data_IF_175516989924
#
_entry.id   IF_175516989924
#
_cell.length_a   1.000
_cell.length_b   1.000
_cell.length_c   1.000
_cell.angle_alpha   90.00
_cell.angle_beta   90.00
_cell.angle_gamma   90.00
#
_symmetry.space_group_name_H-M   'P 1'
#
loop_
_entity.id
_entity.type
_entity.pdbx_description
1 polymer ?
#
# COMPACT_ATOMS: atom_id res chain seq x y z
N UNK A 1 4.69 -20.19 14.11
CA UNK A 1 5.71 -20.30 13.80
C UNK A 1 5.78 -19.28 12.79
N UNK A 2 7.28 -18.12 12.92
CA UNK A 2 7.33 -17.36 12.33
C UNK A 2 6.73 -17.68 10.88
N UNK A 3 5.91 -17.04 9.84
CA UNK A 3 5.84 -17.27 8.53
C UNK A 3 6.47 -15.68 8.04
N UNK A 4 7.46 -16.12 7.60
CA UNK A 4 8.45 -14.59 6.45
C UNK A 4 7.79 -15.34 4.88
N UNK A 5 6.99 -14.37 4.66
CA UNK A 5 6.53 -14.86 3.72
C UNK A 5 7.22 -13.43 2.34
N UNK A 6 7.99 -13.82 1.83
CA UNK A 6 8.53 -13.72 0.85
C UNK A 6 8.49 -13.65 -0.61
N UNK A 7 7.55 -12.68 -0.69
CA UNK A 7 7.01 -11.73 -2.06
C UNK A 7 8.09 -11.16 -3.22
N UNK A 8 8.22 -12.46 -4.08
CA UNK A 8 9.16 -11.91 -4.76
C UNK A 8 8.59 -11.59 -6.47
N UNK A 9 8.48 -10.09 -6.02
CA UNK A 9 8.59 -9.42 -7.79
C UNK A 9 8.96 -9.38 -8.39
N UNK A 10 9.32 -9.47 -9.91
CA UNK A 10 10.44 -9.02 -10.77
C UNK A 10 10.05 -8.53 -11.84
N UNK A 11 10.01 -7.21 -11.99
CA UNK A 11 9.69 -6.51 -12.93
C UNK A 11 10.95 -5.51 -13.81
N UNK A 12 9.94 -6.10 -14.97
CA UNK A 12 11.20 -5.36 -16.21
C UNK A 12 10.88 -3.94 -16.41
N UNK A 13 11.70 -2.50 -15.84
CA UNK A 13 11.39 -1.64 -16.95
C UNK A 13 12.07 -1.36 -18.00
N UNK A 14 11.38 -1.20 -19.35
CA UNK A 14 12.12 -0.23 -20.22
C UNK A 14 11.96 0.66 -19.97
N UNK A 15 13.24 1.87 -19.28
CA UNK A 15 13.95 3.20 -19.24
C UNK A 15 14.10 3.56 -21.17
N UNK A 16 13.65 4.41 -21.71
CA UNK A 16 14.33 5.02 -22.43
C UNK A 16 15.21 6.02 -22.33
N UNK A 17 16.29 6.48 -22.32
CA UNK A 17 17.44 7.54 -22.15
C UNK A 17 17.09 8.73 -21.79
N UNK A 18 16.47 8.88 -20.30
CA UNK A 18 15.81 10.33 -20.52
C UNK A 18 17.67 11.25 -19.89
N UNK A 19 18.02 12.67 -20.21
CA UNK A 19 18.93 13.07 -20.12
C UNK A 19 19.22 13.32 -18.37
N UNK A 20 19.37 12.23 -17.86
CA UNK A 20 19.72 13.55 -16.60
C UNK A 20 20.91 13.84 -16.31
N UNK A 21 21.33 14.67 -15.10
CA UNK A 21 22.09 15.86 -14.86
C UNK A 21 23.12 14.45 -14.57
N UNK A 22 24.44 14.78 -14.64
CA UNK A 22 25.95 13.91 -13.74
C UNK A 22 25.75 14.93 -12.51
N UNK A 23 25.59 13.51 -11.69
CA UNK A 23 25.94 14.66 -10.28
C UNK A 23 25.89 12.72 -9.80
N UNK A 24 26.13 12.98 -8.31
CA UNK A 24 27.42 11.92 -7.28
C UNK A 24 25.74 10.34 -7.28
N UNK A 25 24.69 11.08 -7.88
CA UNK A 25 23.48 10.05 -7.72
C UNK A 25 23.04 9.96 -8.62
N UNK A 26 22.70 9.46 -9.70
CA UNK A 26 22.10 8.61 -11.18
C UNK A 26 21.46 8.26 -11.40
N UNK A 27 19.53 9.24 -11.81
CA UNK A 27 18.66 8.96 -11.39
C UNK A 27 18.10 7.90 -12.97
N UNK A 28 19.10 8.21 -13.59
CA UNK A 28 18.89 7.19 -15.04
C UNK A 28 19.06 5.83 -15.43
N UNK A 29 20.13 5.92 -14.49
CA UNK A 29 20.55 4.09 -14.25
C UNK A 29 19.44 3.49 -13.97
N UNK A 30 19.30 1.93 -14.59
CA UNK A 30 18.22 0.88 -14.18
C UNK A 30 18.27 0.78 -12.79
N UNK A 31 19.54 0.81 -11.89
CA UNK A 31 18.67 1.27 -10.35
C UNK A 31 18.53 2.17 -9.43
N UNK A 32 18.75 3.39 -10.55
CA UNK A 32 18.32 4.96 -10.20
C UNK A 32 17.40 5.25 -9.00
N UNK A 33 16.46 4.66 -9.11
CA UNK A 33 15.24 4.51 -8.58
C UNK A 33 14.80 3.15 -7.11
N UNK A 34 14.27 3.60 -6.48
CA UNK A 34 13.73 1.97 -5.45
C UNK A 34 12.72 1.46 -5.81
N UNK A 35 12.77 0.06 -5.18
CA UNK A 35 11.39 -0.57 -5.80
C UNK A 35 10.23 -0.08 -6.41
N UNK A 36 9.39 -0.24 -7.09
CA UNK A 36 8.07 0.64 -7.60
C UNK A 36 7.17 0.64 -6.44
N UNK A 37 7.33 -0.58 -5.38
CA UNK A 37 5.61 0.20 -4.51
C UNK A 37 6.46 1.00 -3.52
N UNK A 38 7.54 1.24 -3.59
CA UNK A 38 8.02 2.26 -2.37
C UNK A 38 7.84 4.01 -2.79
N UNK A 39 7.02 4.64 -2.07
CA UNK A 39 6.19 5.67 -2.15
C UNK A 39 7.20 6.72 -2.40
N UNK A 40 7.44 7.42 -2.78
CA UNK A 40 8.45 9.18 -3.00
C UNK A 40 9.70 8.80 -2.53
N UNK A 41 10.11 7.40 -2.76
CA UNK A 41 11.34 6.88 -3.22
C UNK A 41 11.96 7.58 -3.74
N UNK A 42 12.24 8.85 -4.36
CA UNK A 42 13.17 9.65 -5.04
C UNK A 42 12.22 11.23 -5.29
N UNK A 43 13.21 11.94 -5.69
CA UNK A 43 13.00 13.37 -5.56
C UNK A 43 13.35 13.78 -7.39
N UNK A 44 12.61 15.06 -7.47
CA UNK A 44 12.93 15.78 -9.01
C UNK A 44 13.63 17.14 -8.79
N UNK A 45 14.76 17.60 -9.76
CA UNK A 45 15.22 19.01 -9.58
C UNK A 45 13.89 19.91 -10.03
N UNK A 46 14.32 21.03 -9.71
CA UNK A 46 12.68 22.41 -9.76
C UNK A 46 12.54 22.26 -11.30
N UNK A 47 11.32 22.21 -11.59
CA UNK A 47 10.41 22.54 -12.83
C UNK A 47 10.44 21.09 -13.18
N UNK A 48 10.84 20.09 -12.97
CA UNK A 48 10.55 18.72 -13.32
C UNK A 48 9.14 18.69 -12.92
N UNK A 49 8.91 17.43 -13.91
CA UNK A 49 7.06 16.41 -13.87
C UNK A 49 7.68 15.50 -13.98
N UNK A 50 6.68 14.57 -13.19
CA UNK A 50 6.76 12.76 -13.37
C UNK A 50 4.97 12.72 -13.19
N UNK A 51 4.71 11.82 -14.30
CA UNK A 51 2.98 11.51 -14.12
C UNK A 51 3.48 9.87 -14.12
N UNK A 52 2.69 8.92 -13.33
CA UNK A 52 2.92 7.66 -12.90
C UNK A 52 1.34 7.27 -13.29
N UNK A 53 1.04 6.20 -13.53
CA UNK A 53 0.39 5.51 -13.36
C UNK A 53 0.76 3.59 -13.00
N UNK A 54 0.49 3.16 -12.18
CA UNK A 54 0.98 2.06 -11.43
C UNK A 54 -0.38 1.29 -11.32
N UNK A 55 -0.69 0.02 -11.93
CA UNK A 55 -1.33 -1.49 -11.61
C UNK A 55 -0.72 -1.95 -10.49
N UNK A 56 -1.98 -2.96 -9.46
CA UNK A 56 -1.31 -3.69 -8.14
C UNK A 56 -2.61 -4.61 -8.27
N UNK A 57 -2.48 -5.84 -8.34
CA UNK A 57 -3.22 -6.27 -7.66
C UNK A 57 -2.92 -7.38 -6.73
N UNK A 58 -3.54 -7.48 -5.69
CA UNK A 58 -3.61 -8.38 -4.22
C UNK A 58 -4.66 -9.56 -3.93
N UNK A 59 -3.97 -10.97 -3.99
CA UNK A 59 -4.40 -11.71 -3.77
C UNK A 59 -4.13 -12.00 -2.03
N UNK A 60 -5.54 -12.33 -1.11
CA UNK A 60 -5.37 -12.56 0.07
C UNK A 60 -6.27 -13.70 0.53
N UNK A 61 -5.46 -14.78 1.28
CA UNK A 61 -6.01 -16.28 1.52
C UNK A 61 -5.59 -16.11 2.96
N UNK A 62 -6.34 -16.81 3.56
CA UNK A 62 -6.09 -17.63 5.12
C UNK A 62 -6.21 -16.25 5.86
N UNK A 63 -7.35 -17.00 7.06
CA UNK A 63 -7.59 -15.77 8.32
C UNK A 63 -6.58 -15.58 9.24
N UNK A 64 -6.69 -14.77 9.77
CA UNK A 64 -5.36 -14.76 11.14
C UNK A 64 -6.30 -13.98 12.00
N UNK A 65 -5.60 -14.67 13.75
CA UNK A 65 -6.27 -13.91 14.79
C UNK A 65 -4.84 -13.60 15.45
N UNK A 66 -4.53 -12.34 15.39
CA UNK A 66 -2.89 -12.18 15.32
C UNK A 66 -2.34 -12.58 14.43
N UNK A 67 -1.06 -12.98 15.32
CA UNK A 67 0.00 -13.79 14.15
C UNK A 67 -0.47 -15.05 14.01
N UNK A 68 -1.19 -15.55 14.45
CA UNK A 68 -1.77 -16.96 14.16
C UNK A 68 -2.46 -17.38 13.04
N UNK A 69 -2.37 -18.53 12.56
CA UNK A 69 -3.56 -18.76 11.03
C UNK A 69 -4.54 -19.82 11.76
N UNK A 70 -5.87 -18.85 11.62
CA UNK A 70 -7.25 -19.85 12.41
C UNK A 70 -8.20 -20.72 11.23
N UNK A 71 -8.61 -21.87 11.83
CA UNK A 71 -9.79 -22.01 10.42
C UNK A 71 -10.79 -21.61 9.95
N UNK A 72 -11.55 -21.24 9.10
CA UNK A 72 -13.14 -20.67 8.98
C UNK A 72 -13.80 -21.48 9.91
N UNK A 73 -13.97 -22.57 10.19
CA UNK A 73 -14.93 -23.51 11.43
C UNK A 73 -14.51 -23.04 12.24
N UNK A 74 -13.38 -22.35 13.18
CA UNK A 74 -13.14 -21.62 14.49
C UNK A 74 -13.82 -20.63 14.63
N UNK A 75 -13.86 -19.76 13.54
CA UNK A 75 -14.21 -18.24 14.12
C UNK A 75 -16.05 -18.18 13.34
N UNK A 76 -16.31 -19.01 12.81
CA UNK A 76 -18.22 -19.28 12.32
C UNK A 76 -18.62 -19.97 13.72
N UNK A 77 -19.13 -18.78 14.24
CA UNK A 77 -20.48 -19.01 15.55
C UNK A 77 -21.80 -18.88 15.60
N UNK A 78 -22.42 -19.95 16.18
CA UNK A 78 -24.06 -19.53 16.40
C UNK A 78 -24.37 -18.96 17.85
N UNK A 79 -23.89 -19.40 18.86
CA UNK A 79 -23.87 -19.23 20.28
C UNK A 79 -23.15 -19.32 21.17
N UNK A 80 -21.72 -19.97 20.62
CA UNK A 80 -20.59 -20.73 21.75
C UNK A 80 -18.69 -21.14 21.43
N UNK A 81 -18.76 -21.25 20.05
CA UNK A 81 -17.80 -21.69 19.41
C UNK A 81 -17.13 -20.63 18.09
N UNK A 82 -17.76 -19.78 18.13
CA UNK A 82 -17.25 -18.27 17.23
C UNK A 82 -17.77 -17.19 17.15
N UNK A 83 -17.49 -15.88 16.97
CA UNK A 83 -17.17 -14.57 17.19
C UNK A 83 -18.54 -13.70 15.74
N UNK A 84 -17.99 -14.67 14.62
CA UNK A 84 -18.85 -14.00 13.33
C UNK A 84 -19.62 -14.88 12.86
N UNK A 85 -20.98 -13.71 12.48
CA UNK A 85 -21.80 -14.49 11.25
C UNK A 85 -21.29 -14.90 9.88
N UNK A 86 -20.57 -14.19 9.63
CA UNK A 86 -19.22 -14.44 8.31
C UNK A 86 -18.54 -14.27 8.51
N UNK A 87 -17.49 -14.84 7.79
CA UNK A 87 -16.23 -15.08 7.66
C UNK A 87 -15.78 -14.63 6.50
N UNK A 88 -14.43 -14.49 5.72
CA UNK A 88 -13.64 -13.97 4.54
C UNK A 88 -13.15 -15.48 4.48
N UNK A 89 -13.25 -15.36 2.95
CA UNK A 89 -12.02 -16.70 2.61
C UNK A 89 -11.38 -16.27 2.05
N UNK A 90 -11.34 -15.51 0.68
CA UNK A 90 -10.47 -14.89 -0.52
C UNK A 90 -10.52 -13.75 -1.06
N UNK A 91 -9.76 -12.61 -0.53
CA UNK A 91 -10.22 -11.09 -1.22
C UNK A 91 -9.24 -10.86 -2.20
N UNK A 92 -9.42 -10.58 -2.98
CA UNK A 92 -8.81 -10.05 -4.51
C UNK A 92 -8.69 -8.61 -4.38
N UNK A 93 -7.80 -7.56 -4.37
CA UNK A 93 -7.89 -6.20 -4.32
C UNK A 93 -6.87 -5.79 -5.91
N UNK A 94 -7.90 -5.15 -6.83
CA UNK A 94 -7.32 -4.19 -8.15
C UNK A 94 -7.22 -3.11 -7.94
N UNK A 95 -5.96 -1.99 -7.82
CA UNK A 95 -5.51 -1.08 -7.33
C UNK A 95 -5.06 -0.04 -8.75
N UNK A 96 -5.66 0.55 -9.66
CA UNK A 96 -5.02 1.41 -10.06
C UNK A 96 -4.74 3.22 -9.74
N UNK A 97 -3.91 3.24 -9.77
CA UNK A 97 -2.63 4.37 -9.15
C UNK A 97 -2.47 5.41 -10.06
N UNK A 98 -2.87 6.52 -10.25
CA UNK A 98 -2.44 7.67 -10.56
C UNK A 98 -1.77 8.75 -9.71
N UNK A 99 -0.28 9.06 -10.21
CA UNK A 99 0.10 9.91 -9.99
C UNK A 99 0.94 10.95 -10.23
N UNK A 100 0.99 12.28 -9.96
CA UNK A 100 1.43 13.12 -10.16
C UNK A 100 2.86 13.90 -9.58
N UNK A 101 3.88 13.96 -9.78
CA UNK A 101 4.82 14.86 -9.00
C UNK A 101 5.67 16.12 -9.95
N UNK A 102 5.20 17.00 -8.74
CA UNK A 102 6.21 18.17 -9.46
C UNK A 102 6.98 19.29 -8.57
N UNK A 103 8.47 19.10 -9.19
CA UNK A 103 9.56 20.09 -7.83
C UNK A 103 9.32 21.39 -8.50
N UNK A 104 8.52 21.86 -6.94
CA UNK A 104 8.37 23.42 -6.72
C UNK A 104 10.20 24.19 -6.54
N UNK A 105 10.94 23.10 -6.13
CA UNK A 105 12.46 23.84 -5.93
C UNK A 105 12.97 22.40 -5.89
N UNK A 106 14.62 22.66 -6.11
CA UNK A 106 15.23 22.02 -5.90
C UNK A 106 15.27 21.11 -3.79
N UNK A 107 14.47 21.68 -3.35
CA UNK A 107 14.52 20.95 -2.23
C UNK A 107 13.13 20.32 -1.94
N UNK A 108 12.00 20.68 -2.53
CA UNK A 108 11.07 20.43 -2.58
C UNK A 108 10.26 20.07 -3.71
N UNK A 109 9.66 18.28 -3.65
CA UNK A 109 9.14 18.19 -4.93
C UNK A 109 7.37 17.45 -3.85
N UNK A 110 6.65 18.25 -4.83
CA UNK A 110 5.17 17.60 -4.20
C UNK A 110 4.36 16.55 -5.08
N UNK A 111 3.30 15.84 -4.70
CA UNK A 111 3.12 14.81 -5.13
C UNK A 111 1.57 14.86 -4.67
N UNK A 112 0.36 14.46 -5.84
CA UNK A 112 -0.73 14.07 -5.58
C UNK A 112 -0.82 12.68 -6.16
N UNK A 113 -1.50 11.85 -5.26
CA UNK A 113 -2.29 10.81 -6.08
C UNK A 113 -4.11 10.57 -5.68
N UNK A 114 -4.11 9.95 -6.73
CA UNK A 114 -5.22 9.40 -6.74
C UNK A 114 -5.31 7.72 -7.20
N UNK A 115 -6.48 6.90 -6.23
CA UNK A 115 -6.64 5.61 -6.74
C UNK A 115 -8.05 5.35 -7.01
N UNK A 116 -8.34 4.23 -7.95
CA UNK A 116 -9.45 3.17 -8.20
C UNK A 116 -9.48 1.96 -7.45
N UNK A 117 -9.59 1.68 -6.66
CA UNK A 117 -10.02 0.02 -5.80
C UNK A 117 -11.08 -0.53 -6.80
N UNK A 118 -10.79 -1.86 -6.83
CA UNK A 118 -11.60 -2.98 -7.41
C UNK A 118 -11.30 -4.12 -6.04
N UNK A 119 -12.73 -4.34 -5.49
CA UNK A 119 -12.60 -5.24 -4.52
C UNK A 119 -13.36 -6.33 -4.53
N UNK A 120 -12.90 -7.62 -4.74
CA UNK A 120 -13.81 -8.75 -4.42
C UNK A 120 -13.37 -9.52 -3.38
N UNK A 121 -14.42 -9.78 -2.47
CA UNK A 121 -14.40 -10.87 -1.62
C UNK A 121 -15.40 -11.78 -1.10
N UNK A 122 -14.73 -12.97 -0.88
CA UNK A 122 -15.51 -14.24 -1.07
C UNK A 122 -15.51 -14.34 0.57
N UNK A 123 -16.84 -15.13 0.74
CA UNK A 123 -17.26 -15.52 2.63
C UNK A 123 -17.69 -15.80 2.89
N UNK A 124 -17.75 -17.16 3.61
CA UNK A 124 -18.77 -18.17 4.22
C UNK A 124 -19.69 -17.71 5.24
N UNK A 125 -20.56 -18.61 5.36
CA UNK A 125 -21.56 -17.99 6.20
C UNK A 125 -22.12 -19.55 6.61
N UNK A 126 -22.64 -20.25 7.89
CA UNK A 126 -22.71 -21.44 7.94
C UNK A 126 -24.46 -21.55 8.46
N UNK A 127 -24.80 -20.58 8.74
CA UNK A 127 -26.10 -20.50 8.85
C UNK A 127 -27.19 -19.46 8.77
N UNK A 128 -28.36 -19.91 7.94
CA UNK A 128 -29.64 -18.85 7.32
C UNK A 128 -30.73 -19.46 8.14
N UNK A 129 -31.32 -18.10 8.17
CA UNK A 129 -32.48 -18.16 9.02
C UNK A 129 -33.57 -18.52 7.68
N UNK A 130 -34.59 -19.25 7.73
CA UNK A 130 -35.42 -19.43 7.04
C UNK A 130 -36.86 -20.06 7.70
N UNK A 131 -37.78 -19.20 7.36
CA UNK A 131 -39.21 -19.69 8.01
C UNK A 131 -38.91 -19.24 9.82
N UNK A 132 -38.18 -18.57 9.98
CA UNK A 132 -38.25 -18.22 11.95
C UNK A 132 -37.11 -19.86 12.26
N UNK A 133 -36.62 -20.71 12.12
CA UNK A 133 -36.04 -21.76 11.66
C UNK A 133 -34.03 -21.77 11.21
N UNK A 134 -33.18 -21.54 12.48
CA UNK A 134 -31.61 -21.57 11.93
C UNK A 134 -31.41 -22.72 11.97
N UNK A 135 -30.53 -23.03 10.49
CA UNK A 135 -30.31 -24.37 10.01
C UNK A 135 -28.91 -24.35 9.74
N UNK A 136 -28.08 -25.26 9.83
CA UNK A 136 -26.57 -25.28 9.92
C UNK A 136 -26.45 -25.66 8.52
N UNK A 137 -26.28 -24.81 7.27
CA UNK A 137 -26.03 -25.02 5.98
C UNK A 137 -24.61 -23.58 5.39
N UNK A 138 -23.20 -24.41 4.75
CA UNK A 138 -22.89 -23.63 4.33
C UNK A 138 -23.42 -23.03 2.80
N UNK A 139 -22.65 -21.39 3.42
CA UNK A 139 -23.41 -20.27 2.10
C UNK A 139 -22.11 -19.68 1.88
N UNK A 140 -22.05 -19.98 0.42
CA UNK A 140 -20.76 -18.91 0.24
C UNK A 140 -21.66 -17.68 -0.57
N UNK A 141 -20.55 -16.43 -0.65
CA UNK A 141 -21.33 -14.98 -0.98
C UNK A 141 -20.10 -14.22 -1.33
N UNK A 142 -20.57 -13.85 -2.34
CA UNK A 142 -19.10 -12.40 -3.04
C UNK A 142 -19.85 -11.47 -2.63
N UNK A 143 -18.49 -9.92 -2.27
CA UNK A 143 -19.40 -8.92 -1.93
C UNK A 143 -18.11 -8.09 -3.04
N UNK A 144 -18.55 -7.70 -3.49
CA UNK A 144 -17.91 -6.58 -4.30
C UNK A 144 -17.70 -4.98 -3.98
N UNK A 145 -16.98 -4.00 -4.41
CA UNK A 145 -16.81 -2.73 -3.89
C UNK A 145 -15.68 -2.63 -4.79
N UNK A 146 -15.94 -1.54 -5.41
CA UNK A 146 -15.04 -0.30 -7.06
C UNK A 146 -15.42 1.27 -6.26
N UNK A 147 -14.43 1.72 -6.95
CA UNK A 147 -14.10 3.49 -6.65
C UNK A 147 -13.08 3.67 -6.69
N UNK A 148 -13.05 5.33 -6.12
CA UNK A 148 -12.48 5.99 -6.35
C UNK A 148 -11.85 6.01 -4.25
N UNK A 149 -10.69 5.90 -4.06
CA UNK A 149 -10.32 6.10 -2.86
C UNK A 149 -9.96 7.38 -2.48
N UNK A 150 -8.95 7.18 -1.08
CA UNK A 150 -8.64 8.95 -0.84
C UNK A 150 -7.80 9.58 -1.65
N UNK A 151 -7.84 10.86 -1.55
CA UNK A 151 -6.70 11.27 -2.28
C UNK A 151 -5.79 11.72 -1.50
N UNK A 152 -4.29 11.51 -1.85
CA UNK A 152 -3.43 11.96 -1.33
C UNK A 152 -2.61 12.82 -1.36
N UNK A 153 -2.07 13.77 -1.14
CA UNK A 153 -1.51 15.08 -1.42
C UNK A 153 0.02 14.74 -0.18
N UNK A 154 1.47 15.39 -0.99
CA UNK A 154 2.67 14.51 -0.24
C UNK A 154 3.70 15.45 -0.52
N UNK A 155 4.22 16.01 0.48
CA UNK A 155 5.45 17.37 0.33
C UNK A 155 6.55 16.27 0.72
N UNK A 156 7.48 16.23 -0.21
CA UNK A 156 8.45 15.35 -0.05
C UNK A 156 9.92 16.34 0.11
N UNK A 157 10.77 16.79 1.04
CA UNK A 157 11.57 17.52 1.51
C UNK A 157 13.45 16.82 1.11
N UNK A 158 14.17 17.32 0.92
CA UNK A 158 15.60 17.06 0.60
C UNK A 158 16.22 17.56 1.83
N UNK A 159 16.36 16.63 2.89
CA UNK A 159 16.92 16.68 4.02
C UNK A 159 18.79 17.23 4.16
N UNK A 160 19.04 16.06 3.14
CA UNK A 160 20.84 16.30 2.53
C UNK A 160 20.69 15.37 1.60
N UNK A 161 22.05 15.38 0.73
CA UNK A 161 23.07 15.12 -0.65
C UNK A 161 24.13 14.99 0.48
N UNK A 162 25.23 13.63 -0.60
CA UNK A 162 26.26 13.50 -0.05
C UNK A 162 26.88 13.69 -1.27
N UNK A 163 28.79 13.87 -1.55
CA UNK A 163 29.64 13.46 -2.93
C UNK A 163 29.90 12.20 -3.23
N UNK A 164 29.04 11.46 -2.28
CA UNK A 164 29.20 9.93 -2.39
C UNK A 164 27.77 8.97 -2.96
N UNK A 165 26.93 9.91 -3.28
CA UNK A 165 26.14 9.45 -3.66
C UNK A 165 24.76 8.72 -2.60
N UNK A 166 25.04 9.28 -1.85
CA UNK A 166 24.04 9.11 -0.34
C UNK A 166 22.93 10.37 -0.60
N UNK A 167 21.66 10.30 -0.34
CA UNK A 167 20.86 11.41 -0.12
C UNK A 167 19.90 10.65 1.26
N UNK A 168 19.02 12.01 1.79
CA UNK A 168 17.92 11.65 2.89
C UNK A 168 17.01 12.57 2.13
N UNK A 169 16.09 12.49 2.41
CA UNK A 169 14.85 13.38 2.56
C UNK A 169 13.22 12.63 3.33
N UNK A 170 12.76 13.52 3.32
CA UNK A 170 11.28 13.35 4.23
C UNK A 170 10.06 13.33 3.18
N UNK A 171 9.04 12.26 3.84
CA UNK A 171 7.86 12.65 3.23
C UNK A 171 6.74 13.23 4.02
N UNK A 172 5.89 14.07 3.91
CA UNK A 172 5.06 14.48 4.84
C UNK A 172 3.66 14.22 3.92
N UNK A 173 2.84 13.24 3.72
CA UNK A 173 1.95 12.76 3.47
C UNK A 173 0.66 13.09 4.17
N UNK A 174 -0.56 13.77 3.50
CA UNK A 174 -1.77 13.89 4.02
C UNK A 174 -2.73 13.11 3.08
N UNK A 175 -3.32 12.15 3.50
CA UNK A 175 -4.97 11.56 3.50
C UNK A 175 -6.21 12.23 3.20
N UNK A 176 -6.90 12.64 2.46
CA UNK A 176 -8.56 13.21 2.20
C UNK A 176 -8.99 12.20 2.33
N UNK A 177 -10.50 12.14 3.21
CA UNK A 177 -11.28 10.85 3.55
C UNK A 177 -12.26 11.47 1.98
N UNK A 178 -11.43 11.19 1.39
CA UNK A 178 -12.83 11.06 -0.26
C UNK A 178 -13.08 9.94 -0.72
N UNK A 179 -12.93 9.21 -0.49
CA UNK A 179 -13.38 7.45 -1.20
C UNK A 179 -14.23 7.38 0.22
N UNK A 180 -15.14 6.66 -0.62
CA UNK A 180 -16.43 5.82 0.23
C UNK A 180 -15.91 4.65 1.43
N UNK A 181 -17.09 5.15 2.61
CA UNK A 181 -17.39 4.15 3.57
C UNK A 181 -18.23 3.58 3.88
N UNK A 182 -19.37 3.99 2.70
CA UNK A 182 -20.72 3.40 2.44
C UNK A 182 -21.45 2.19 1.81
N UNK A 183 -19.95 1.64 1.43
CA UNK A 183 -20.29 0.72 0.09
C UNK A 183 -20.98 -0.71 1.08
N UNK A 184 -21.82 -1.52 0.35
CA UNK A 184 -23.39 -2.15 0.58
C UNK A 184 -22.90 -3.24 -0.29
N UNK A 185 -23.55 -4.65 0.45
CA UNK A 185 -24.02 -5.87 -0.32
C UNK A 185 -25.20 -6.27 0.10
N UNK A 186 -26.36 -5.93 -0.81
CA UNK A 186 -28.42 -5.78 -0.83
C UNK A 186 -28.35 -4.56 0.43
N UNK A 187 -28.58 -4.89 1.55
CA UNK A 187 -28.76 -3.97 2.67
C UNK A 187 -27.90 -3.86 3.83
N UNK A 188 -26.82 -4.24 3.68
CA UNK A 188 -25.84 -4.26 4.90
C UNK A 188 -24.75 -3.50 4.26
N UNK A 189 -23.75 -3.00 5.25
CA UNK A 189 -22.57 -2.32 5.29
C UNK A 189 -21.78 -3.20 4.93
N UNK A 190 -20.80 -3.22 3.95
CA UNK A 190 -19.52 -3.95 3.93
C UNK A 190 -18.70 -3.84 4.99
N UNK A 191 -17.98 -4.59 5.25
CA UNK A 191 -17.03 -4.70 6.45
C UNK A 191 -15.66 -3.53 6.07
N UNK A 192 -15.33 -2.80 6.99
CA UNK A 192 -14.21 -2.10 6.65
C UNK A 192 -12.94 -2.02 5.52
N UNK A 193 -12.73 -3.61 5.50
CA UNK A 193 -11.72 -4.03 4.70
C UNK A 193 -12.10 -3.40 2.97
N UNK A 194 -13.64 -3.68 2.66
CA UNK A 194 -13.95 -3.65 2.04
C UNK A 194 -14.58 -2.38 1.34
N UNK A 195 -14.44 -0.95 2.16
CA UNK A 195 -14.76 0.22 1.72
C UNK A 195 -13.09 1.09 1.24
N UNK A 196 -13.67 1.40 0.21
CA UNK A 196 -12.91 2.55 -0.66
C UNK A 196 -12.33 3.44 0.08
N UNK A 197 -12.63 4.31 1.21
CA UNK A 197 -11.72 5.10 1.78
C UNK A 197 -11.18 4.32 3.28
N UNK A 198 -10.35 5.43 4.02
CA UNK A 198 -10.81 4.86 5.78
C UNK A 198 -11.67 5.94 6.50
N UNK A 199 -12.08 6.96 6.05
CA UNK A 199 -13.12 7.74 6.39
C UNK A 199 -12.36 8.58 7.24
N UNK A 200 -11.44 8.95 7.34
CA UNK A 200 -10.74 9.86 8.14
C UNK A 200 -9.36 10.24 7.66
N UNK A 201 -9.49 11.57 8.11
CA UNK A 201 -7.60 12.31 7.58
C UNK A 201 -6.48 11.73 8.48
N UNK A 202 -5.55 11.21 7.86
CA UNK A 202 -4.69 10.19 7.56
C UNK A 202 -2.85 11.36 7.68
N UNK A 203 -2.39 11.27 8.84
CA UNK A 203 -1.09 11.26 8.65
C UNK A 203 0.00 10.77 8.00
N UNK A 204 0.89 10.71 7.08
CA UNK A 204 1.78 9.52 6.55
C UNK A 204 3.31 10.24 6.50
N UNK A 205 3.86 10.48 7.95
CA UNK A 205 5.30 10.50 7.86
C UNK A 205 5.97 9.64 7.47
N UNK A 206 7.31 9.91 6.67
CA UNK A 206 8.06 8.87 6.93
C UNK A 206 9.66 9.95 6.05
N UNK A 207 10.75 8.93 6.40
CA UNK A 207 12.00 9.33 5.72
C UNK A 207 12.87 8.41 5.26
N UNK A 208 13.15 9.00 3.86
CA UNK A 208 14.13 7.42 3.10
C UNK A 208 15.49 7.66 3.06
N UNK A 209 16.11 7.06 3.12
CA UNK A 209 17.73 7.26 2.93
C UNK A 209 18.07 6.06 2.15
N UNK A 210 18.75 6.83 0.95
CA UNK A 210 19.25 6.69 0.03
C UNK A 210 20.64 6.11 -0.62
N UNK A 211 21.62 5.12 -1.17
CA UNK A 211 22.99 5.11 -1.63
C UNK A 211 23.05 4.45 -2.50
N UNK A 212 24.07 5.28 -3.25
CA UNK A 212 24.67 4.45 -4.24
C UNK A 212 26.00 4.68 -4.68
N UNK A 213 25.69 3.35 -5.43
CA UNK A 213 27.72 3.33 -5.68
C UNK A 213 27.47 2.77 -7.27
N UNK A 214 28.96 2.32 -8.15
CA UNK A 214 28.86 2.07 -9.56
C UNK A 214 28.51 0.98 -9.93
N UNK A 215 27.42 0.25 -9.31
CA UNK A 215 27.14 -1.06 -9.55
C UNK A 215 26.02 -1.48 -8.41
N UNK A 216 26.05 -0.58 -7.31
CA UNK A 216 24.64 -1.21 -6.51
C UNK A 216 24.04 0.28 -6.31
N UNK A 217 23.16 -0.15 -5.89
CA UNK A 217 22.07 0.92 -4.92
C UNK A 217 21.26 0.60 -3.65
N UNK A 218 21.11 1.22 -2.78
CA UNK A 218 19.92 0.57 -1.47
C UNK A 218 19.13 1.95 -0.95
N UNK A 219 18.73 1.21 -0.41
CA UNK A 219 17.72 2.09 0.48
C UNK A 219 16.92 1.57 1.87
N UNK A 220 16.20 3.13 2.65
CA UNK A 220 15.46 2.55 3.57
C UNK A 220 14.27 3.40 4.13
N UNK A 221 13.42 2.82 4.15
CA UNK A 221 12.30 4.13 4.34
C UNK A 221 11.23 3.40 5.75
N UNK A 222 11.33 4.20 6.45
CA UNK A 222 10.66 4.52 8.08
C UNK A 222 9.93 5.25 7.94
N UNK A 223 8.27 4.54 8.45
CA UNK A 223 6.95 5.58 8.31
C UNK A 223 6.09 4.95 9.09
N UNK A 224 5.23 5.76 8.48
CA UNK A 224 3.29 5.04 9.46
C UNK A 224 2.25 5.84 8.53
N UNK A 225 0.73 5.76 9.08
CA UNK A 225 -0.01 6.25 9.09
C UNK A 225 -0.82 6.66 10.32
N UNK A 226 -0.84 8.16 10.86
CA UNK A 226 -1.72 8.22 11.57
C UNK A 226 -2.69 8.60 11.37
N UNK A 227 -4.13 7.97 11.86
CA UNK A 227 -4.68 8.09 11.57
C UNK A 227 -5.62 9.38 12.97
N UNK A 228 -6.37 10.36 11.97
CA UNK A 228 -6.88 11.86 12.73
C UNK A 228 -8.28 11.34 13.04
N UNK A 229 -8.73 11.39 14.47
CA UNK A 229 -9.97 11.48 14.32
C UNK A 229 -11.09 10.07 13.80
N UNK A 230 -12.16 9.98 14.55
CA UNK A 230 -13.07 9.05 13.93
C UNK A 230 -13.95 9.68 12.68
N UNK A 231 -14.74 8.33 12.25
CA UNK A 231 -15.48 9.17 11.03
C UNK A 231 -16.63 8.94 10.98
N UNK A 232 -17.94 9.73 10.37
CA UNK A 232 -18.81 9.84 10.12
C UNK A 232 -20.14 8.21 10.43
N UNK A 233 -19.05 7.18 10.90
CA UNK A 233 -19.51 6.25 10.85
C UNK A 233 -18.85 5.56 12.83
N UNK A 234 -18.13 6.14 13.43
CA UNK A 234 -18.19 6.49 15.08
C UNK A 234 -17.22 5.52 15.26
N UNK A 235 -16.10 5.41 13.61
CA UNK A 235 -15.26 4.30 13.95
C UNK A 235 -13.70 4.76 12.88
N UNK A 236 -12.12 4.70 13.37
CA UNK A 236 -11.03 4.83 12.65
C UNK A 236 -10.58 3.54 12.65
N UNK A 237 -9.53 3.28 11.32
CA UNK A 237 -8.99 2.29 11.27
C UNK A 237 -7.66 2.60 12.78
N UNK A 238 -7.15 1.47 12.28
CA UNK A 238 -5.55 1.50 13.21
C UNK A 238 -4.66 2.08 12.75
N UNK A 239 -3.33 2.92 13.31
CA UNK A 239 -2.33 3.10 13.16
C UNK A 239 -1.65 2.13 12.48
N UNK A 240 -0.67 2.34 11.74
CA UNK A 240 0.17 1.43 10.74
C UNK A 240 1.80 2.03 11.11
N UNK A 241 2.50 1.22 11.17
CA UNK A 241 3.93 1.37 11.06
C UNK A 241 4.20 0.53 10.14
N UNK A 242 5.59 0.86 9.23
CA UNK A 242 6.00 1.11 8.11
C UNK A 242 7.68 0.59 7.88
N UNK A 243 8.14 -0.25 7.69
CA UNK A 243 9.58 -0.08 7.62
C UNK A 243 10.18 -0.92 5.82
N UNK A 244 10.76 -0.23 5.64
CA UNK A 244 11.20 -0.91 4.44
C UNK A 244 12.79 -1.18 3.50
N UNK A 245 13.32 -2.06 3.47
CA UNK A 245 14.56 -2.10 3.36
C UNK A 245 14.69 -2.63 1.34
N UNK A 246 15.63 -1.60 1.00
CA UNK A 246 15.79 -2.59 -0.38
C UNK A 246 17.35 -2.56 -1.06
N UNK A 247 17.87 -3.42 -1.63
CA UNK A 247 18.86 -3.25 -2.01
C UNK A 247 19.13 -3.57 -3.67
N UNK A 248 19.56 -2.79 -5.11
CA UNK A 248 19.62 -3.39 -6.09
C UNK A 248 21.18 -3.50 -6.65
N UNK A 249 21.27 -4.62 -7.74
CA UNK A 249 22.70 -4.64 -8.61
C UNK A 249 22.22 -4.20 -9.85
N UNK A 250 23.18 -3.45 -10.78
CA UNK A 250 23.06 -3.24 -12.26
C UNK A 250 24.28 -4.72 -12.85
N UNK A 251 24.10 -4.75 -13.70
CA UNK A 251 24.46 -5.87 -14.26
C UNK A 251 24.87 -5.72 -16.46
N UNK A 252 24.13 -4.77 -16.45
CA UNK A 252 24.39 -3.92 -17.48
C UNK A 252 24.13 -2.63 -17.54
N UNK A 253 24.36 -1.44 -18.48
CA UNK A 253 23.85 0.00 -18.64
C UNK A 253 22.16 0.22 -18.55
N UNK A 254 21.19 -0.98 -18.39
CA UNK A 254 20.22 -1.31 -19.07
C UNK A 254 19.24 -2.21 -18.22
N UNK A 255 20.13 -3.37 -17.26
CA UNK A 255 19.37 -4.66 -16.40
C UNK A 255 20.22 -4.06 -15.56
N UNK A 256 19.09 -3.91 -14.35
CA UNK A 256 19.30 -4.28 -12.68
C UNK A 256 18.65 -5.37 -12.16
N UNK A 257 18.65 -5.74 -10.94
CA UNK A 257 17.78 -6.24 -9.90
C UNK A 257 17.63 -5.73 -8.66
N UNK A 258 16.35 -6.00 -8.07
CA UNK A 258 16.75 -5.19 -6.61
C UNK A 258 15.95 -6.30 -5.93
N UNK A 259 16.42 -6.74 -4.60
CA UNK A 259 15.15 -7.42 -3.43
C UNK A 259 14.62 -6.05 -2.45
N UNK A 260 13.60 -6.48 -2.12
CA UNK A 260 13.22 -5.64 -0.88
C UNK A 260 12.49 -6.35 0.01
N UNK A 261 12.41 -6.13 1.28
CA UNK A 261 12.09 -6.54 2.37
C UNK A 261 11.17 -5.66 2.99
N UNK A 262 9.58 -5.71 3.65
CA UNK A 262 9.16 -4.77 3.73
C UNK A 262 8.52 -4.81 5.37
N UNK A 263 7.87 -4.47 6.20
CA UNK A 263 7.85 -4.73 7.47
C UNK A 263 6.71 -4.07 8.21
N UNK A 264 5.52 -4.34 8.08
CA UNK A 264 4.35 -3.34 8.77
C UNK A 264 3.71 -3.80 9.68
N UNK A 265 3.16 -3.30 10.72
CA UNK A 265 2.53 -3.39 11.75
C UNK A 265 1.34 -2.35 12.34
N UNK A 266 -0.17 -3.24 12.15
CA UNK A 266 -1.13 -1.93 12.65
C UNK A 266 -1.16 -2.40 14.09
N UNK A 267 -1.62 -1.45 14.67
CA UNK A 267 -2.55 -1.39 16.05
C UNK A 267 -4.00 -1.80 16.27
#
# INVERSE_FOLDING_TARGET
MKSHFLKLLTFLSLLAPSFAHEGPWTASRPDGHGPISVMGDHMHAMGEWMVSYRYMTMDMETLLKGANSVSVDSQLGTTSVGDFRMVPTAMKMDMHMFGLMHAISDKWTLMGMVNYLDNEMDMIMHFMEMGGMTMRHDHEMAAESSGLGDLKLVGLYDLAKWNNGRRIHLNLGLSIPTGSIDEKSGADILGYGMQLGSGTWDFNPAITFLGQTDKYSWGAQIGGTFRIGENDQDYALGDNFCATLWGARTFTDSLSASAKFDFSSQD
#
